data_IF_801568558848
#
_entry.id   IF_801568558848
#
_cell.length_a   1.000
_cell.length_b   1.000
_cell.length_c   1.000
_cell.angle_alpha   90.00
_cell.angle_beta   90.00
_cell.angle_gamma   90.00
#
_symmetry.space_group_name_H-M   'P 1'
#
loop_
_entity.id
_entity.type
_entity.pdbx_description
1 polymer ?
#
# COMPACT_ATOMS: atom_id res chain seq x y z
N UNK A 1 16.90 -60.18 -9.97
CA UNK A 1 16.15 -59.52 -8.59
C UNK A 1 14.72 -60.18 -8.32
N UNK A 2 15.01 -61.19 -7.24
CA UNK A 2 13.86 -61.91 -7.08
C UNK A 2 12.49 -60.69 -6.58
N UNK A 3 11.69 -60.96 -6.54
CA UNK A 3 10.45 -60.55 -6.12
C UNK A 3 10.20 -60.42 -5.03
N UNK A 4 10.52 -61.47 -4.40
CA UNK A 4 11.05 -61.20 -2.72
C UNK A 4 12.04 -60.34 -2.30
N UNK A 5 12.60 -59.53 -2.94
CA UNK A 5 13.86 -59.15 -2.61
C UNK A 5 13.10 -57.39 -2.35
N UNK A 6 12.17 -57.27 -3.32
CA UNK A 6 11.66 -55.56 -3.49
C UNK A 6 10.73 -55.49 -2.11
N UNK A 7 10.00 -56.66 -1.74
CA UNK A 7 8.18 -56.57 -0.67
C UNK A 7 9.00 -56.40 0.84
N UNK A 8 9.36 -55.60 1.03
CA UNK A 8 9.89 -55.37 2.48
C UNK A 8 8.41 -55.33 3.79
N UNK A 9 7.13 -55.04 3.03
CA UNK A 9 6.09 -54.89 3.67
C UNK A 9 6.17 -56.61 4.88
N UNK A 10 5.71 -56.81 6.15
CA UNK A 10 5.83 -57.65 6.66
C UNK A 10 4.15 -58.52 6.30
N UNK A 11 3.08 -57.95 5.82
CA UNK A 11 1.85 -58.24 5.40
C UNK A 11 1.75 -59.02 4.06
N UNK A 12 2.44 -58.32 3.11
CA UNK A 12 2.40 -58.73 1.63
C UNK A 12 3.97 -59.60 1.74
N UNK A 13 4.66 -59.90 2.73
CA UNK A 13 5.79 -60.97 2.24
C UNK A 13 5.28 -62.05 3.28
N UNK A 14 3.80 -61.96 4.01
CA UNK A 14 3.29 -63.03 4.74
C UNK A 14 2.92 -63.48 3.26
N UNK A 15 1.34 -62.79 2.46
CA UNK A 15 1.00 -63.26 1.70
C UNK A 15 1.57 -63.79 0.69
N UNK A 16 2.73 -63.42 0.27
CA UNK A 16 3.69 -63.82 -0.90
C UNK A 16 4.44 -65.67 -0.28
N UNK A 17 4.29 -65.41 1.26
CA UNK A 17 4.80 -67.01 1.08
C UNK A 17 3.83 -67.97 1.38
N UNK A 18 2.78 -67.53 1.81
CA UNK A 18 1.11 -68.68 1.70
C UNK A 18 0.86 -68.54 0.11
N UNK A 19 1.56 -67.68 -0.95
CA UNK A 19 0.99 -68.26 -2.09
C UNK A 19 2.00 -68.73 -2.70
N UNK A 20 3.14 -68.87 -2.55
CA UNK A 20 4.80 -69.78 -2.64
C UNK A 20 4.20 -71.01 -2.02
N UNK A 21 3.48 -71.41 -0.50
CA UNK A 21 3.41 -72.45 -0.36
C UNK A 21 2.18 -73.37 -0.94
N UNK A 22 0.88 -72.59 -1.12
CA UNK A 22 0.02 -72.82 -1.86
C UNK A 22 0.31 -73.39 -3.30
N UNK A 23 0.83 -72.84 -3.95
CA UNK A 23 1.78 -73.10 -5.00
C UNK A 23 2.63 -74.23 -5.32
N UNK A 24 3.35 -74.30 -4.43
CA UNK A 24 4.19 -76.26 -4.22
C UNK A 24 2.85 -76.89 -4.24
N UNK A 25 2.56 -76.88 -3.26
CA UNK A 25 1.06 -77.67 -2.92
C UNK A 25 0.21 -78.27 -4.35
N UNK A 26 0.05 -77.02 -4.92
CA UNK A 26 -1.09 -77.60 -6.25
C UNK A 26 0.84 -78.12 -7.00
N UNK A 27 1.46 -77.85 -7.07
CA UNK A 27 2.89 -78.52 -8.52
C UNK A 27 2.88 -79.96 -7.90
N UNK A 28 3.28 -80.12 -6.41
CA UNK A 28 3.23 -81.75 -5.74
C UNK A 28 1.91 -82.32 -6.23
N UNK A 29 1.14 -82.13 -5.95
CA UNK A 29 0.19 -82.60 -6.49
C UNK A 29 -0.17 -82.91 -7.59
N UNK A 30 -0.67 -82.00 -8.80
CA UNK A 30 0.25 -81.95 -10.26
C UNK A 30 0.85 -83.45 -10.41
N UNK A 31 2.31 -83.42 -9.53
CA UNK A 31 3.34 -84.22 -10.26
C UNK A 31 3.08 -85.98 -9.91
N UNK A 32 1.98 -85.66 -8.72
CA UNK A 32 1.49 -86.92 -8.20
C UNK A 32 0.40 -87.73 -8.79
N UNK A 33 -0.91 -87.11 -9.60
CA UNK A 33 -1.81 -87.14 -10.68
C UNK A 33 -0.62 -87.51 -11.28
N UNK A 34 0.31 -87.22 -12.63
CA UNK A 34 1.28 -87.55 -13.38
C UNK A 34 1.96 -88.86 -13.40
N UNK A 35 2.31 -88.77 -12.07
CA UNK A 35 3.21 -90.00 -11.90
C UNK A 35 2.04 -91.21 -11.53
N UNK A 36 0.80 -91.09 -10.79
CA UNK A 36 -0.19 -92.55 -10.88
C UNK A 36 -1.27 -92.54 -11.62
N UNK A 37 -1.44 -91.53 -12.80
CA UNK A 37 -2.43 -91.53 -13.50
C UNK A 37 -3.36 -91.88 -13.04
N UNK A 38 -4.65 -92.72 -13.46
CA UNK A 38 -6.04 -92.82 -13.18
C UNK A 38 -6.31 -93.75 -11.97
N UNK A 39 -5.09 -94.25 -11.36
CA UNK A 39 -5.31 -94.94 -10.15
C UNK A 39 -4.80 -93.74 -8.95
N UNK A 40 -4.39 -92.77 -9.36
CA UNK A 40 -4.23 -91.69 -8.49
C UNK A 40 -5.59 -90.80 -7.94
N UNK A 41 -6.47 -91.11 -8.46
CA UNK A 41 -8.20 -90.79 -8.05
C UNK A 41 -8.73 -92.01 -7.04
N UNK A 42 -8.32 -93.36 -6.89
CA UNK A 42 -8.32 -93.72 -5.60
C UNK A 42 -7.83 -94.14 -4.34
N UNK A 43 -6.77 -93.26 -4.69
CA UNK A 43 -5.94 -92.88 -3.66
C UNK A 43 -6.53 -92.06 -2.30
N UNK A 44 -5.84 -92.31 -1.54
CA UNK A 44 -6.49 -91.79 0.01
C UNK A 44 -5.99 -90.83 0.28
N UNK A 45 -4.45 -90.32 -0.31
CA UNK A 45 -4.15 -89.37 0.24
C UNK A 45 -4.35 -88.06 -0.73
N UNK A 46 -4.56 -88.64 -2.02
CA UNK A 46 -5.22 -87.44 -3.18
C UNK A 46 -6.21 -86.77 -2.00
N UNK A 47 -7.07 -86.99 -1.62
CA UNK A 47 -8.49 -86.77 -1.10
C UNK A 47 -7.86 -85.53 0.54
N UNK A 48 -6.62 -86.35 1.22
CA UNK A 48 -6.04 -85.26 1.89
C UNK A 48 -5.41 -84.12 1.83
N UNK A 49 -4.86 -84.11 0.47
CA UNK A 49 -3.78 -83.39 -0.20
C UNK A 49 -4.60 -82.09 -0.90
N UNK A 50 -5.79 -82.69 -1.12
CA UNK A 50 -6.59 -81.40 -2.01
C UNK A 50 -7.78 -80.68 -0.21
N UNK A 51 -7.35 -81.52 0.72
CA UNK A 51 -7.98 -80.55 1.80
C UNK A 51 -6.72 -79.72 2.59
N UNK A 52 -5.88 -79.83 2.45
CA UNK A 52 -4.42 -79.19 2.84
C UNK A 52 -4.53 -78.10 1.60
N UNK A 53 -4.79 -78.05 0.47
CA UNK A 53 -4.56 -77.29 -0.66
C UNK A 53 -5.53 -76.04 -0.48
N UNK A 54 -7.23 -76.68 -0.42
CA UNK A 54 -8.24 -75.73 0.39
C UNK A 54 -8.18 -74.95 1.34
N UNK A 55 -7.48 -75.42 2.68
CA UNK A 55 -7.37 -75.02 3.78
C UNK A 55 -5.85 -73.64 3.70
N UNK A 56 -4.78 -73.92 2.67
CA UNK A 56 -3.91 -73.20 2.01
C UNK A 56 -4.63 -71.95 1.23
N UNK A 57 -5.24 -72.07 0.15
CA UNK A 57 -5.92 -71.21 -0.52
C UNK A 57 -6.90 -70.27 0.29
N UNK A 58 -7.34 -71.09 1.46
CA UNK A 58 -8.74 -70.27 2.70
C UNK A 58 -7.92 -69.50 3.15
N UNK A 59 -6.34 -69.44 3.54
CA UNK A 59 -5.75 -68.84 4.26
C UNK A 59 -4.89 -67.63 3.26
N UNK A 60 -4.84 -67.99 2.00
CA UNK A 60 -4.01 -67.44 1.04
C UNK A 60 -5.47 -66.07 1.16
N UNK A 61 -6.21 -66.05 0.47
CA UNK A 61 -7.49 -65.79 0.48
C UNK A 61 -7.83 -64.48 1.77
N UNK A 62 -7.25 -65.35 3.15
CA UNK A 62 -7.76 -64.09 3.90
C UNK A 62 -6.95 -63.21 4.52
N UNK A 63 -5.22 -63.64 4.04
CA UNK A 63 -4.42 -62.25 4.24
C UNK A 63 -4.52 -61.42 3.07
N UNK A 64 -5.01 -61.63 1.53
CA UNK A 64 -4.76 -60.97 0.56
C UNK A 64 -5.92 -60.23 0.65
N UNK A 65 -7.16 -60.16 1.48
CA UNK A 65 -8.23 -59.68 1.55
C UNK A 65 -7.52 -58.21 3.24
N UNK A 66 -7.07 -58.55 4.06
CA UNK A 66 -6.28 -58.21 4.83
C UNK A 66 -5.22 -57.01 4.26
N UNK A 67 -4.53 -57.45 3.93
CA UNK A 67 -3.45 -56.61 2.98
C UNK A 67 -4.03 -55.39 2.14
N UNK A 68 -5.52 -55.69 1.27
CA UNK A 68 -5.88 -55.00 0.66
C UNK A 68 -6.98 -54.03 1.39
N UNK A 69 -7.37 -54.12 2.56
CA UNK A 69 -8.50 -53.63 3.73
C UNK A 69 -7.02 -52.73 4.31
N UNK A 70 -5.44 -52.87 4.70
CA UNK A 70 -4.61 -51.98 5.37
C UNK A 70 -4.37 -50.96 4.51
N UNK A 71 -4.19 -51.47 3.32
CA UNK A 71 -3.33 -50.61 1.57
C UNK A 71 -4.55 -49.74 1.81
N UNK A 72 -6.42 -49.75 2.02
CA UNK A 72 -7.14 -48.66 2.14
C UNK A 72 -7.38 -47.84 3.36
N UNK A 73 -7.11 -48.45 4.72
CA UNK A 73 -6.90 -47.66 5.54
C UNK A 73 -5.88 -46.64 5.53
N UNK A 74 -4.16 -47.27 5.08
CA UNK A 74 -3.37 -46.01 4.90
C UNK A 74 -3.47 -45.29 3.66
N UNK A 75 -4.62 -45.21 3.11
CA UNK A 75 -4.70 -44.07 1.96
C UNK A 75 -5.51 -43.40 2.21
N UNK A 76 -6.97 -43.95 3.60
CA UNK A 76 -7.86 -42.94 3.92
C UNK A 76 -7.26 -42.09 4.67
N UNK A 77 -6.52 -42.73 5.73
CA UNK A 77 -5.50 -41.96 6.98
C UNK A 77 -4.48 -40.63 6.31
N UNK A 78 -3.96 -41.13 5.06
CA UNK A 78 -3.40 -40.10 4.24
C UNK A 78 -3.83 -38.81 3.52
N UNK A 79 -5.26 -39.34 3.10
CA UNK A 79 -5.71 -38.26 2.24
C UNK A 79 -6.85 -37.22 3.65
N UNK A 80 -6.63 -38.01 4.95
CA UNK A 80 -7.45 -36.58 6.02
C UNK A 80 -6.37 -36.10 6.43
N UNK A 81 -4.78 -36.85 6.32
CA UNK A 81 -4.18 -35.76 6.66
C UNK A 81 -3.51 -34.59 5.60
N UNK A 82 -3.64 -35.37 4.68
CA UNK A 82 -3.42 -34.14 3.26
C UNK A 82 -5.03 -32.97 3.61
N UNK A 83 -6.14 -33.45 3.72
CA UNK A 83 -7.20 -32.66 3.82
C UNK A 83 -7.07 -31.16 4.86
N UNK A 84 -6.52 -31.92 5.72
CA UNK A 84 -5.71 -31.00 7.00
C UNK A 84 -4.82 -30.19 7.04
N UNK A 85 -4.11 -30.37 6.30
CA UNK A 85 -2.58 -29.35 5.54
C UNK A 85 -3.64 -28.64 4.71
N UNK A 86 -4.36 -29.00 3.99
CA UNK A 86 -5.01 -28.49 2.78
C UNK A 86 -5.45 -27.08 3.44
N UNK A 87 -6.59 -27.18 4.51
CA UNK A 87 -7.06 -26.16 5.12
C UNK A 87 -6.09 -25.55 6.20
N UNK A 88 -5.10 -25.72 6.51
CA UNK A 88 -3.97 -25.03 7.55
C UNK A 88 -3.74 -23.95 6.67
N UNK A 89 -2.95 -24.77 4.99
CA UNK A 89 -2.47 -23.78 4.00
C UNK A 89 -3.47 -22.83 3.70
N UNK A 90 -5.09 -22.66 3.47
CA UNK A 90 -5.86 -21.94 3.25
C UNK A 90 -5.79 -20.49 4.28
N UNK A 91 -5.79 -21.41 5.77
CA UNK A 91 -6.05 -20.25 6.20
C UNK A 91 -4.85 -19.66 6.82
N UNK A 92 -3.53 -20.28 6.52
CA UNK A 92 -1.98 -19.17 6.22
C UNK A 92 -2.13 -18.34 5.09
N UNK A 93 -2.78 -18.92 3.91
CA UNK A 93 -2.93 -17.18 2.70
C UNK A 93 -4.03 -16.48 3.50
N UNK A 94 -4.75 -16.93 3.83
CA UNK A 94 -5.66 -15.48 4.63
C UNK A 94 -5.24 -14.57 5.29
N UNK A 95 -4.26 -15.28 6.28
CA UNK A 95 -3.84 -13.96 7.21
C UNK A 95 -2.10 -13.85 6.24
N UNK A 96 -2.00 -14.23 5.71
CA UNK A 96 -0.81 -13.26 4.42
C UNK A 96 -1.51 -12.10 4.07
N UNK A 97 -3.01 -12.92 3.96
CA UNK A 97 -3.63 -11.49 2.73
C UNK A 97 -3.83 -10.56 4.23
N UNK A 98 -4.37 -10.61 5.11
CA UNK A 98 -4.49 -9.97 6.00
C UNK A 98 -3.47 -8.76 6.70
N UNK A 99 -2.50 -9.68 6.51
CA UNK A 99 -0.90 -8.96 6.86
C UNK A 99 -0.45 -7.83 6.03
N UNK A 100 -0.84 -8.15 4.49
CA UNK A 100 -0.57 -7.21 3.43
C UNK A 100 -0.95 -6.16 3.20
N UNK A 101 -2.65 -6.56 3.81
CA UNK A 101 -3.41 -5.42 3.88
C UNK A 101 -3.08 -4.57 4.70
N UNK A 102 -2.61 -5.16 5.60
CA UNK A 102 -2.79 -4.11 7.03
C UNK A 102 -1.39 -3.65 7.01
N UNK A 103 -0.58 -4.05 6.27
CA UNK A 103 1.07 -3.67 5.92
C UNK A 103 0.99 -2.32 4.49
N UNK A 104 -0.42 -2.23 4.26
CA UNK A 104 -0.56 -1.28 3.23
C UNK A 104 -1.30 0.34 3.41
N UNK A 105 -1.74 -0.26 4.67
CA UNK A 105 -2.79 0.77 4.96
C UNK A 105 -1.89 1.83 6.44
N UNK A 106 -1.26 0.79 6.75
CA UNK A 106 -0.07 1.77 7.73
C UNK A 106 1.05 2.25 7.09
N UNK A 107 1.46 2.07 5.39
CA UNK A 107 2.47 2.61 4.74
C UNK A 107 1.53 3.79 4.52
N UNK A 108 -0.22 3.38 3.76
CA UNK A 108 -0.96 4.76 3.83
C UNK A 108 -0.96 5.80 4.55
N UNK A 109 -0.81 5.06 6.08
CA UNK A 109 -1.30 6.57 7.54
C UNK A 109 0.29 6.92 7.44
N UNK A 110 1.53 6.36 6.95
CA UNK A 110 2.73 6.47 7.34
C UNK A 110 2.99 7.78 6.07
N UNK A 111 2.76 7.70 5.15
CA UNK A 111 3.23 8.44 4.00
C UNK A 111 2.41 9.70 3.75
N UNK A 112 0.90 10.06 4.77
CA UNK A 112 0.03 10.63 5.12
C UNK A 112 1.40 12.46 5.29
N UNK A 113 1.00 13.26 4.28
CA UNK A 113 1.71 14.29 3.97
C UNK A 113 1.49 15.06 5.06
N UNK A 114 1.71 15.30 5.66
CA UNK A 114 1.19 16.68 7.13
C UNK A 114 1.77 18.17 7.08
N UNK A 115 0.43 18.46 6.81
CA UNK A 115 0.25 20.48 6.06
C UNK A 115 1.34 21.17 7.05
N UNK A 116 1.69 20.78 7.90
CA UNK A 116 2.49 21.54 8.98
C UNK A 116 3.98 21.15 8.88
N UNK A 117 4.44 19.97 8.60
CA UNK A 117 6.08 19.76 8.08
C UNK A 117 6.42 20.75 6.87
N UNK A 118 5.38 21.28 6.15
CA UNK A 118 5.75 21.85 5.18
C UNK A 118 5.14 23.95 5.58
N UNK A 119 5.16 23.94 6.74
CA UNK A 119 5.16 25.29 7.18
C UNK A 119 6.51 25.67 7.64
N UNK A 120 6.49 27.11 6.76
CA UNK A 120 8.50 27.58 7.36
C UNK A 120 7.84 28.09 9.06
N UNK A 121 7.62 27.33 9.88
CA UNK A 121 8.19 28.08 10.96
C UNK A 121 9.68 28.77 11.64
N UNK A 122 9.42 29.26 13.15
CA UNK A 122 10.44 29.88 13.87
C UNK A 122 11.02 28.30 14.32
N UNK A 123 12.65 28.44 14.18
CA UNK A 123 13.16 27.00 14.94
C UNK A 123 12.71 27.14 15.75
N UNK A 124 13.40 26.21 16.54
CA UNK A 124 12.99 25.57 18.38
C UNK A 124 13.45 25.96 18.76
N UNK A 125 14.88 26.58 18.31
CA UNK A 125 15.62 27.18 19.29
C UNK A 125 15.30 28.86 19.45
N UNK A 126 14.80 29.34 18.36
CA UNK A 126 14.41 30.61 18.42
C UNK A 126 13.43 30.57 18.98
N UNK A 127 12.03 29.83 18.76
CA UNK A 127 10.77 29.79 19.74
C UNK A 127 11.19 30.10 21.27
N UNK A 128 12.05 28.86 21.88
CA UNK A 128 11.95 28.45 23.35
C UNK A 128 12.59 29.79 23.95
N UNK A 129 13.64 30.32 23.11
CA UNK A 129 14.38 31.69 23.42
C UNK A 129 13.09 32.66 23.85
N UNK A 130 12.16 32.70 23.03
CA UNK A 130 11.05 33.61 23.38
C UNK A 130 10.36 33.46 24.34
N UNK A 131 9.60 31.98 24.43
CA UNK A 131 8.70 31.36 25.22
C UNK A 131 9.47 30.02 26.06
N UNK A 132 10.19 30.93 27.00
CA UNK A 132 11.21 29.98 28.13
C UNK A 132 10.32 28.49 28.78
N UNK A 133 8.40 28.75 28.74
CA UNK A 133 7.47 27.89 29.44
C UNK A 133 7.31 26.54 28.76
N UNK A 134 7.73 26.26 27.48
CA UNK A 134 7.79 25.14 26.71
C UNK A 134 8.77 24.59 26.73
N UNK A 135 9.91 24.64 27.59
CA UNK A 135 10.91 23.95 27.35
C UNK A 135 10.68 22.61 28.52
N UNK A 136 9.91 22.40 29.19
CA UNK A 136 9.54 20.90 29.73
C UNK A 136 8.21 20.37 29.25
N UNK A 137 7.86 21.01 27.82
CA UNK A 137 6.98 20.41 27.30
C UNK A 137 7.39 19.26 26.10
N UNK A 138 5.90 18.44 25.85
CA UNK A 138 6.24 17.38 25.13
C UNK A 138 6.67 17.48 23.78
N UNK A 139 7.24 17.25 23.01
CA UNK A 139 7.62 17.35 21.27
C UNK A 139 6.27 17.71 20.00
N UNK A 140 5.17 17.23 20.85
CA UNK A 140 3.62 17.34 19.98
C UNK A 140 3.12 18.78 20.59
N UNK A 141 2.95 19.38 22.01
CA UNK A 141 2.66 20.22 22.83
C UNK A 141 3.57 21.29 22.23
N UNK A 142 5.02 21.50 21.92
CA UNK A 142 5.68 22.48 21.43
C UNK A 142 5.11 22.31 19.66
N UNK A 143 5.66 21.51 19.45
CA UNK A 143 5.16 21.67 17.72
C UNK A 143 3.93 22.70 17.82
N UNK A 144 2.51 22.27 18.44
CA UNK A 144 0.90 22.66 18.30
C UNK A 144 1.53 24.50 18.67
N UNK A 145 1.98 24.76 19.90
CA UNK A 145 2.75 26.20 20.44
C UNK A 145 3.23 26.88 19.50
N UNK A 146 4.13 26.21 18.72
CA UNK A 146 4.83 26.93 17.94
C UNK A 146 3.73 27.70 16.29
N UNK A 147 2.91 26.29 15.78
CA UNK A 147 2.05 26.84 14.98
C UNK A 147 0.93 27.91 15.53
N UNK A 148 0.53 27.83 16.61
CA UNK A 148 -0.44 28.97 17.22
C UNK A 148 0.55 30.31 17.13
N UNK A 149 1.69 30.78 17.50
CA UNK A 149 2.69 31.52 17.64
C UNK A 149 2.56 31.68 16.46
N UNK A 150 3.12 31.12 15.44
CA UNK A 150 3.43 31.81 13.83
C UNK A 150 2.33 31.90 13.11
N UNK A 151 0.79 31.49 13.91
CA UNK A 151 -0.38 31.59 13.06
C UNK A 151 -0.53 33.07 14.10
N UNK A 152 -0.37 33.37 15.37
CA UNK A 152 -0.58 35.22 15.42
C UNK A 152 0.07 36.02 14.53
N UNK A 153 1.68 35.91 14.78
CA UNK A 153 2.77 36.43 14.37
C UNK A 153 2.03 36.62 12.52
N UNK A 154 1.80 35.56 12.07
CA UNK A 154 0.87 36.05 10.51
C UNK A 154 -0.26 36.87 10.39
N UNK A 155 -0.97 36.81 11.53
CA UNK A 155 -2.45 37.58 11.22
C UNK A 155 -1.90 39.20 11.84
N UNK A 156 -0.91 39.46 12.47
CA UNK A 156 -0.17 40.64 12.99
C UNK A 156 0.08 41.14 11.82
N UNK A 157 0.70 40.73 10.55
CA UNK A 157 1.92 41.12 9.57
C UNK A 157 0.60 41.45 8.68
N UNK A 158 -0.46 40.37 8.47
CA UNK A 158 -1.60 40.96 7.35
C UNK A 158 -2.30 41.87 7.93
N UNK A 159 -2.78 41.97 9.29
CA UNK A 159 -3.71 43.53 9.40
C UNK A 159 -2.20 44.53 9.19
N UNK A 160 -1.20 44.30 9.61
CA UNK A 160 -0.43 45.85 9.59
C UNK A 160 -0.12 46.44 7.96
N UNK A 161 -0.15 45.06 7.13
CA UNK A 161 -0.30 44.97 5.62
C UNK A 161 -1.67 45.83 4.96
N UNK A 162 -2.55 45.45 5.23
CA UNK A 162 -3.48 45.88 5.46
C UNK A 162 -3.99 47.08 5.48
N UNK A 163 -3.31 47.84 6.88
CA UNK A 163 -3.39 49.13 7.15
C UNK A 163 -2.71 49.62 6.32
N UNK A 164 -1.14 49.65 5.88
CA UNK A 164 0.04 50.48 4.97
C UNK A 164 -0.47 50.41 3.84
N UNK A 165 -1.57 49.46 3.24
CA UNK A 165 -2.36 49.53 1.75
C UNK A 165 -3.03 50.05 1.88
N UNK A 166 -3.83 50.65 3.13
CA UNK A 166 -4.75 51.60 3.02
C UNK A 166 -4.08 52.99 3.56
N UNK A 167 -3.12 52.93 3.84
CA UNK A 167 -2.38 54.51 3.71
C UNK A 167 -1.21 54.76 2.91
N UNK A 168 -1.14 54.02 1.83
CA UNK A 168 -0.72 53.74 0.71
C UNK A 168 -1.70 54.26 -0.20
N UNK A 169 -2.99 54.05 -0.44
CA UNK A 169 -3.67 54.38 -1.35
C UNK A 169 -4.06 55.75 -1.03
N UNK A 170 -4.58 56.23 0.29
CA UNK A 170 -4.82 57.28 0.70
C UNK A 170 -3.77 58.64 0.08
N UNK A 171 -2.26 58.03 0.73
CA UNK A 171 -1.00 59.15 0.07
C UNK A 171 -1.28 59.18 -1.87
N UNK A 172 -1.46 57.78 -2.10
CA UNK A 172 -1.73 58.19 -3.72
C UNK A 172 -2.81 58.80 -4.64
N UNK A 173 -4.22 58.88 -3.65
CA UNK A 173 -5.31 59.82 -4.02
C UNK A 173 -4.74 61.41 -3.50
N UNK A 174 -3.72 61.54 -2.69
CA UNK A 174 -4.12 63.09 -2.01
C UNK A 174 -2.43 63.53 -3.31
N UNK A 175 -1.91 62.79 -3.72
CA UNK A 175 -0.49 63.07 -4.44
C UNK A 175 -1.58 63.56 -6.07
N UNK A 176 -2.54 62.42 -6.15
CA UNK A 176 -3.04 62.95 -7.53
C UNK A 176 -3.85 64.36 -7.18
N UNK A 177 -4.31 64.20 -6.14
CA UNK A 177 -5.02 65.41 -6.24
C UNK A 177 -4.14 66.93 -6.21
N UNK A 178 -3.12 66.72 -5.74
CA UNK A 178 -2.02 67.86 -5.26
C UNK A 178 -1.32 68.01 -6.78
N UNK A 179 -1.13 66.81 -7.73
CA UNK A 179 -1.28 66.62 -9.61
C UNK A 179 -2.31 67.98 -10.06
N UNK A 180 -3.38 67.63 -9.97
CA UNK A 180 -4.85 67.77 -10.88
C UNK A 180 -4.23 69.24 -9.67
N UNK A 181 -4.44 69.38 -8.71
CA UNK A 181 -4.45 71.13 -8.27
C UNK A 181 -2.66 71.69 -8.93
N UNK A 182 -1.85 71.39 -8.98
CA UNK A 182 -0.30 72.22 -9.90
C UNK A 182 -1.00 72.59 -11.19
N UNK A 183 -1.48 71.54 -12.02
CA UNK A 183 -2.11 71.78 -13.34
C UNK A 183 -2.77 72.77 -13.36
N UNK A 184 -4.02 73.03 -12.67
CA UNK A 184 -4.65 73.94 -12.58
C UNK A 184 -4.63 75.39 -12.13
N UNK A 185 -3.02 75.32 -11.05
CA UNK A 185 -2.10 76.74 -11.23
C UNK A 185 -1.22 77.17 -12.19
N UNK A 186 -0.70 75.83 -12.83
CA UNK A 186 0.09 76.00 -14.41
C UNK A 186 -1.12 76.29 -15.76
N UNK A 187 -2.29 76.11 -16.01
CA UNK A 187 -3.05 76.34 -16.55
C UNK A 187 -3.52 78.03 -15.85
N UNK A 188 -3.87 78.40 -14.72
CA UNK A 188 -4.13 80.07 -14.25
C UNK A 188 -2.52 80.63 -14.88
N UNK A 189 -1.47 80.33 -14.25
CA UNK A 189 -0.22 81.10 -14.51
C UNK A 189 -0.01 81.68 -15.95
N UNK A 190 -0.59 80.33 -17.12
CA UNK A 190 -0.22 80.32 -18.58
C UNK A 190 -1.31 81.94 -18.89
N UNK A 191 -2.36 81.49 -18.54
CA UNK A 191 -3.72 82.65 -18.39
C UNK A 191 -3.32 83.64 -17.82
N UNK A 192 -2.58 84.20 -16.68
CA UNK A 192 -1.99 85.07 -16.17
C UNK A 192 -1.19 85.85 -17.09
N UNK A 193 0.03 84.90 -17.91
CA UNK A 193 0.89 85.40 -18.50
C UNK A 193 0.53 86.15 -19.75
N UNK A 194 -0.07 85.23 -20.24
CA UNK A 194 -0.69 85.87 -21.72
C UNK A 194 -1.65 86.82 -21.66
N UNK A 195 -2.87 87.42 -20.81
CA UNK A 195 -3.30 87.73 -20.73
C UNK A 195 -2.80 88.99 -20.02
N UNK A 196 -1.55 89.18 -19.48
CA UNK A 196 -0.93 90.19 -18.72
C UNK A 196 0.06 90.73 -19.97
N UNK A 197 0.78 89.40 -21.13
CA UNK A 197 1.40 89.86 -22.02
C UNK A 197 0.59 90.77 -23.24
N UNK A 198 -0.69 90.29 -22.92
CA UNK A 198 -1.79 90.89 -24.11
C UNK A 198 -2.16 92.15 -23.61
N UNK A 199 -2.18 92.72 -22.41
CA UNK A 199 -2.71 93.98 -22.07
C UNK A 199 -1.11 94.81 -21.84
N UNK A 200 -0.15 94.25 -21.72
CA UNK A 200 1.24 95.02 -22.08
C UNK A 200 1.33 95.29 -23.48
N UNK A 201 0.94 94.20 -24.21
CA UNK A 201 0.67 94.66 -25.61
C UNK A 201 0.11 95.61 -25.98
N UNK A 202 -1.53 95.95 -25.73
CA UNK A 202 -2.18 96.61 -25.92
C UNK A 202 -1.60 98.26 -25.04
N UNK A 203 -0.95 98.07 -24.26
CA UNK A 203 -0.37 99.56 -23.57
C UNK A 203 0.56 100.01 -24.34
N UNK A 204 1.51 99.39 -24.96
CA UNK A 204 2.33 99.90 -25.90
C UNK A 204 2.10 100.01 -27.25
N UNK A 205 0.79 99.64 -27.50
CA UNK A 205 0.26 99.88 -28.90
C UNK A 205 -0.62 101.81 -28.84
N UNK A 206 -1.39 101.58 -27.51
CA UNK A 206 -1.96 102.48 -26.83
C UNK A 206 -0.64 103.84 -26.84
N UNK A 207 0.17 103.45 -26.31
CA UNK A 207 1.15 104.63 -26.43
C UNK A 207 1.73 104.90 -27.65
N UNK A 208 2.10 104.06 -28.77
CA UNK A 208 2.01 104.36 -29.83
C UNK A 208 0.88 105.28 -30.78
N UNK A 209 0.78 104.90 -30.49
CA UNK A 209 -1.19 105.64 -30.77
C UNK A 209 -0.90 107.28 -30.11
N UNK A 210 -0.98 107.41 -29.16
CA UNK A 210 -0.90 108.64 -28.30
C UNK A 210 0.42 109.55 -29.07
N UNK A 211 1.45 108.97 -29.28
CA UNK A 211 2.69 109.22 -29.52
C UNK A 211 2.28 110.23 -31.55
N UNK A 212 1.69 109.07 -31.93
CA UNK A 212 1.43 109.19 -33.24
C UNK A 212 0.13 110.58 -33.21
N UNK A 213 -0.90 110.84 -32.59
CA UNK A 213 -1.64 112.24 -32.53
C UNK A 213 -1.13 113.19 -31.73
N UNK A 214 0.54 112.77 -30.73
CA UNK A 214 1.12 113.93 -30.69
C UNK A 214 1.76 114.45 -31.80
N UNK A 215 2.24 113.66 -32.56
CA UNK A 215 2.80 114.18 -33.56
C UNK A 215 2.25 114.65 -35.08
N UNK A 216 0.73 114.84 -34.73
CA UNK A 216 -0.26 115.20 -35.39
C UNK A 216 -0.32 116.78 -35.32
N UNK A 217 0.04 117.40 -34.31
CA UNK A 217 -0.27 118.75 -34.36
C UNK A 217 0.67 119.68 -34.25
#
# INVERSE_FOLDING_TARGET
MAATEIITDPVLVSVLDAAKEARKQCNDLLDFIEQNGASAYEEPKLLAEQKVLSSRLAILRGLNRKAILSVRSTKQETTEARQEIDELHLQLQNLYYEQRHLRGEIRGCEEYNHKYEQLGMVPVEDFLAEHPQYHESTDHDLTVARIEDEHAARKELEAKRLELEKRKDALMKKNAAEKEQLATLDDTLEKWITGGQEKAGKLFEAREKKSAEDGAK
#
